data_IF_858042473723
#
_entry.id   IF_858042473723
#
_cell.length_a   1.000
_cell.length_b   1.000
_cell.length_c   1.000
_cell.angle_alpha   90.00
_cell.angle_beta   90.00
_cell.angle_gamma   90.00
#
_symmetry.space_group_name_H-M   'P 1'
#
loop_
_entity.id
_entity.type
_entity.pdbx_description
1 polymer ?
#
# COMPACT_ATOMS: atom_id res chain seq x y z
N UNK A 1 -6.10 9.60 -15.91
CA UNK A 1 -6.99 9.40 -14.96
C UNK A 1 -6.40 9.22 -13.61
N UNK A 2 -7.26 8.86 -12.18
CA UNK A 2 -6.81 8.38 -11.08
C UNK A 2 -7.05 6.80 -11.25
N UNK A 3 -5.44 6.31 -11.35
CA UNK A 3 -5.80 4.59 -11.34
C UNK A 3 -6.29 3.88 -10.53
N UNK A 4 -7.37 3.19 -10.77
CA UNK A 4 -8.10 2.27 -10.22
C UNK A 4 -7.37 1.83 -8.90
N UNK A 5 -7.74 1.70 -7.91
CA UNK A 5 -6.70 0.69 -6.88
C UNK A 5 -7.01 -0.24 -6.93
N UNK A 6 -6.02 -1.12 -7.08
CA UNK A 6 -5.62 -2.76 -6.92
C UNK A 6 -5.02 -3.38 -5.95
N UNK A 7 -4.63 -4.53 -5.84
CA UNK A 7 -3.34 -5.60 -5.24
C UNK A 7 -2.34 -5.17 -5.60
N UNK A 8 -2.26 -5.19 -7.28
CA UNK A 8 -1.60 -4.77 -8.29
C UNK A 8 -0.66 -3.74 -8.44
N UNK A 9 -1.83 -2.53 -8.43
CA UNK A 9 -1.30 -1.12 -8.74
C UNK A 9 -0.94 -0.97 -6.69
N UNK A 10 -1.26 -1.40 -6.19
CA UNK A 10 -0.97 -0.97 -4.39
C UNK A 10 0.54 -1.47 -4.30
N UNK A 11 1.16 -3.19 -4.89
CA UNK A 11 2.11 -3.60 -5.21
C UNK A 11 3.64 -2.74 -6.10
N UNK A 12 2.56 -1.50 -7.28
CA UNK A 12 3.72 -1.48 -8.18
C UNK A 12 4.02 -0.10 -7.10
N UNK A 13 3.05 0.86 -6.09
CA UNK A 13 3.44 1.65 -5.79
C UNK A 13 4.19 1.48 -4.52
N UNK A 14 4.17 0.60 -3.95
CA UNK A 14 5.16 0.13 -2.95
C UNK A 14 6.82 -0.31 -3.27
N UNK A 15 6.32 -0.85 -4.86
CA UNK A 15 7.73 -1.72 -5.04
C UNK A 15 8.49 -0.07 -5.68
N UNK A 16 7.86 0.79 -6.19
CA UNK A 16 8.38 1.82 -6.91
C UNK A 16 9.41 3.13 -5.41
N UNK A 17 8.02 3.32 -4.63
CA UNK A 17 9.07 3.49 -3.54
C UNK A 17 9.88 3.22 -3.08
N UNK A 18 10.25 1.74 -3.17
CA UNK A 18 11.58 0.73 -2.25
C UNK A 18 12.68 0.74 -3.52
N UNK A 19 12.24 0.98 -4.78
CA UNK A 19 13.21 0.79 -5.72
C UNK A 19 13.42 -0.77 -6.16
N UNK A 20 12.35 -1.65 -6.02
CA UNK A 20 12.52 -2.91 -6.01
C UNK A 20 11.57 -3.05 -7.04
N UNK A 21 11.87 -4.15 -7.38
CA UNK A 21 10.78 -4.90 -8.94
C UNK A 21 9.33 -5.79 -7.79
N UNK A 22 8.32 -4.86 -8.19
CA UNK A 22 7.02 -5.39 -7.92
C UNK A 22 6.89 -7.33 -7.75
N UNK A 23 7.13 -8.38 -8.57
CA UNK A 23 7.46 -8.98 -8.78
C UNK A 23 8.08 -10.08 -7.85
N UNK A 24 9.12 -9.11 -7.23
CA UNK A 24 9.89 -9.23 -6.21
C UNK A 24 9.15 -9.58 -4.66
N UNK A 25 8.31 -8.46 -4.89
CA UNK A 25 7.35 -8.54 -3.74
C UNK A 25 6.58 -9.59 -3.35
N UNK A 26 6.58 -10.38 -2.40
CA UNK A 26 5.35 -11.19 -1.89
C UNK A 26 4.49 -10.55 -1.00
N UNK A 27 2.88 -11.28 -1.38
CA UNK A 27 1.89 -10.82 -0.32
C UNK A 27 2.33 -10.46 0.97
N UNK A 28 2.77 -11.06 1.69
CA UNK A 28 2.68 -12.10 2.72
C UNK A 28 3.86 -11.58 3.89
N UNK A 29 4.77 -10.71 2.80
CA UNK A 29 6.09 -10.03 3.11
C UNK A 29 5.89 -8.99 4.20
N UNK A 30 6.78 -8.69 5.34
CA UNK A 30 6.88 -7.81 6.01
C UNK A 30 7.73 -6.48 4.98
N UNK A 31 6.93 -5.70 4.58
CA UNK A 31 7.55 -4.22 3.62
C UNK A 31 8.98 -3.86 4.68
N UNK A 32 8.95 -3.48 6.13
CA UNK A 32 9.49 -2.84 6.67
C UNK A 32 10.70 -3.79 6.65
N UNK A 33 11.08 -5.24 6.44
CA UNK A 33 12.19 -5.77 5.85
C UNK A 33 12.98 -5.24 5.14
N UNK A 34 11.77 -5.10 3.75
CA UNK A 34 12.47 -4.34 2.36
C UNK A 34 12.51 -3.31 2.54
N UNK A 35 12.34 -2.23 3.57
CA UNK A 35 13.43 -0.57 4.31
C UNK A 35 11.72 0.42 3.72
N UNK A 36 10.54 -0.42 3.87
CA UNK A 36 9.34 0.59 4.06
C UNK A 36 9.34 1.51 5.17
N UNK A 37 9.49 3.02 5.32
CA UNK A 37 9.38 3.50 6.75
C UNK A 37 8.21 4.17 6.60
N UNK A 38 7.93 5.20 7.72
CA UNK A 38 6.77 5.88 8.14
C UNK A 38 6.44 7.36 6.90
N UNK A 39 7.70 7.54 6.46
CA UNK A 39 7.43 8.24 5.42
C UNK A 39 7.13 8.28 3.95
N UNK A 40 7.21 7.14 3.81
CA UNK A 40 6.93 6.25 2.41
C UNK A 40 5.64 5.73 2.63
N UNK A 41 5.06 5.42 3.73
CA UNK A 41 3.88 4.67 4.25
C UNK A 41 2.72 6.00 4.47
N UNK A 42 3.14 7.36 4.80
CA UNK A 42 3.10 8.45 4.78
C UNK A 42 2.55 9.39 3.82
N UNK A 43 2.87 8.74 2.23
CA UNK A 43 3.23 9.50 1.31
C UNK A 43 2.35 8.12 0.11
N UNK A 44 1.40 7.22 1.09
CA UNK A 44 0.86 6.28 0.16
C UNK A 44 -0.60 6.45 0.65
N UNK A 45 -0.84 6.86 2.16
CA UNK A 45 -2.17 7.44 2.81
C UNK A 45 -2.71 8.68 2.24
N UNK A 46 -1.48 9.87 1.73
CA UNK A 46 -1.96 10.69 1.53
C UNK A 46 -2.26 10.60 0.40
N UNK A 47 -1.69 9.85 -0.31
CA UNK A 47 -1.97 9.68 -1.54
C UNK A 47 -3.63 9.03 -2.49
N UNK A 48 -3.98 7.85 -1.67
CA UNK A 48 -4.81 6.77 -1.35
C UNK A 48 -6.81 7.98 -0.81
N UNK A 49 -5.75 8.89 0.11
CA UNK A 49 -7.47 9.46 0.79
C UNK A 49 -7.41 10.39 -0.62
N UNK A 50 -6.55 11.12 -1.37
CA UNK A 50 -7.48 11.67 -2.51
C UNK A 50 -7.76 11.45 -3.46
N UNK A 51 -7.87 9.71 -3.38
CA UNK A 51 -8.40 9.18 -4.20
C UNK A 51 -9.97 8.56 -3.18
N UNK A 52 -10.40 8.79 -1.85
CA UNK A 52 -11.57 8.78 -1.45
C UNK A 52 -11.04 7.91 -0.47
N UNK A 53 -10.11 7.41 -0.16
CA UNK A 53 -9.82 5.94 0.97
C UNK A 53 -9.96 6.90 1.87
N UNK A 54 -10.51 6.34 2.86
CA UNK A 54 -10.32 6.31 4.54
C UNK A 54 -9.52 5.25 4.96
N UNK A 55 -8.10 5.55 4.61
CA UNK A 55 -7.31 4.74 5.53
C UNK A 55 -6.24 6.03 6.32
N UNK A 56 -5.33 5.00 6.86
CA UNK A 56 -4.62 5.79 8.44
C UNK A 56 -2.86 4.87 7.86
N UNK A 57 -2.22 6.12 8.89
CA UNK A 57 -1.05 5.18 9.01
C UNK A 57 -0.79 4.28 10.15
N UNK A 58 -1.72 4.09 10.91
CA UNK A 58 -1.85 3.60 12.03
C UNK A 58 -1.84 1.75 11.39
N UNK A 59 -3.70 1.82 10.23
CA UNK A 59 -4.16 0.81 10.01
C UNK A 59 -3.12 -0.11 8.82
N UNK A 60 -2.01 0.51 8.47
CA UNK A 60 -0.86 0.15 7.83
C UNK A 60 0.11 -0.70 8.17
N UNK A 61 0.65 0.44 9.88
CA UNK A 61 1.88 0.28 10.31
C UNK A 61 1.18 -0.73 10.96
N UNK A 62 0.26 -1.23 11.93
CA UNK A 62 0.05 -2.46 12.30
C UNK A 62 0.53 -3.81 11.35
N UNK A 63 0.43 -4.03 10.31
CA UNK A 63 0.94 -5.41 9.61
C UNK A 63 0.90 -5.15 8.00
N UNK A 64 2.40 -4.26 8.23
CA UNK A 64 3.23 -3.65 6.89
C UNK A 64 3.26 -4.65 5.61
N UNK A 65 2.26 -5.08 5.02
CA UNK A 65 2.34 -6.90 4.15
C UNK A 65 1.13 -6.08 3.26
N UNK A 66 1.55 -6.31 2.19
CA UNK A 66 0.31 -6.37 0.49
C UNK A 66 -0.53 -6.91 0.99
N UNK A 67 -1.06 -8.10 1.66
CA UNK A 67 -1.84 -8.62 1.52
C UNK A 67 -2.77 -8.06 3.05
N UNK A 68 -2.40 -7.75 3.75
CA UNK A 68 -2.82 -6.79 5.47
C UNK A 68 -3.39 -5.54 4.65
N UNK A 69 -2.60 -4.54 3.76
CA UNK A 69 -3.64 -3.53 3.78
C UNK A 69 -4.68 -3.65 2.64
N UNK A 70 -4.37 -4.72 1.26
CA UNK A 70 -5.61 -4.89 0.42
C UNK A 70 -6.62 -5.31 1.24
N UNK A 71 -6.82 -6.08 2.54
CA UNK A 71 -7.86 -6.16 3.03
C UNK A 71 -8.98 -5.08 3.94
N UNK A 72 -7.72 -3.88 3.80
CA UNK A 72 -8.60 -2.64 4.41
C UNK A 72 -8.93 -2.01 3.40
N UNK A 73 -8.32 -1.77 2.32
CA UNK A 73 -8.47 -0.89 0.97
C UNK A 73 -9.76 -1.44 -0.02
N UNK A 74 -9.66 -2.74 -0.19
CA UNK A 74 -10.47 -3.52 -0.88
C UNK A 74 -12.02 -3.03 -1.00
N UNK A 75 -12.43 -2.44 0.74
CA UNK A 75 -13.62 -2.05 0.89
C UNK A 75 -14.24 -0.37 0.43
N UNK A 76 -13.44 -0.32 0.52
CA UNK A 76 -13.33 1.19 -0.05
C UNK A 76 -13.23 1.78 -1.72
N UNK A 77 -12.38 0.55 -2.86
CA UNK A 77 -12.30 0.50 -4.16
C UNK A 77 -13.19 -0.08 -4.33
N UNK A 78 -14.30 -1.13 -3.96
CA UNK A 78 -15.54 -1.74 -4.56
C UNK A 78 -16.91 -1.32 -4.05
N UNK A 79 -16.64 -0.36 -3.46
CA UNK A 79 -18.25 0.43 -2.68
C UNK A 79 -18.79 1.49 -3.42
#
# INVERSE_FOLDING_TARGET
MPEKLTLEAVREQVAELLYEDPSELADDEDLIDWGLDSVRIMTLVEQWRRQGVQITFADLAERPTLADWWKVLEPAVNG
#
